data_IF_940500151115
#
_entry.id   IF_940500151115
#
_cell.length_a   1.000
_cell.length_b   1.000
_cell.length_c   1.000
_cell.angle_alpha   90.00
_cell.angle_beta   90.00
_cell.angle_gamma   90.00
#
_symmetry.space_group_name_H-M   'P 1'
#
loop_
_entity.id
_entity.type
_entity.pdbx_description
1 polymer ?
#
# COMPACT_ATOMS: atom_id res chain seq x y z
N UNK A 1 -54.53 16.96 -33.31
CA UNK A 1 -52.91 15.71 -33.44
C UNK A 1 -52.32 16.52 -32.61
N UNK A 2 -52.24 16.32 -31.25
CA UNK A 2 -50.90 16.36 -30.66
C UNK A 2 -49.66 15.61 -30.37
N UNK A 3 -48.67 16.08 -30.88
CA UNK A 3 -47.16 15.02 -31.01
C UNK A 3 -46.51 15.34 -30.19
N UNK A 4 -46.33 14.24 -28.95
CA UNK A 4 -46.00 13.71 -27.87
C UNK A 4 -44.20 13.50 -28.11
N UNK A 5 -43.79 14.63 -27.62
CA UNK A 5 -42.29 14.94 -27.29
C UNK A 5 -41.48 13.76 -25.98
N UNK A 6 -40.93 12.70 -26.69
CA UNK A 6 -40.81 12.02 -25.47
C UNK A 6 -39.37 12.26 -25.33
N UNK A 7 -38.75 12.91 -24.54
CA UNK A 7 -37.53 13.63 -24.05
C UNK A 7 -36.52 12.11 -23.47
N UNK A 8 -36.02 11.90 -24.42
CA UNK A 8 -34.90 10.63 -23.75
C UNK A 8 -33.85 10.96 -22.49
N UNK A 9 -34.26 10.91 -21.68
CA UNK A 9 -33.08 11.40 -20.85
C UNK A 9 -31.93 10.22 -20.39
N UNK A 10 -30.55 10.47 -21.38
CA UNK A 10 -29.29 9.25 -21.34
C UNK A 10 -28.92 9.73 -19.36
N UNK A 11 -28.94 8.82 -18.66
CA UNK A 11 -28.71 9.05 -17.74
C UNK A 11 -26.98 8.65 -17.87
N UNK A 12 -25.82 9.32 -18.46
CA UNK A 12 -24.39 9.10 -17.83
C UNK A 12 -23.98 8.33 -16.54
N UNK A 13 -24.13 7.10 -16.32
CA UNK A 13 -23.74 6.43 -15.34
C UNK A 13 -21.96 6.89 -15.38
N UNK A 14 -21.70 7.63 -14.63
CA UNK A 14 -19.81 7.86 -14.38
C UNK A 14 -19.82 6.99 -13.01
N UNK A 15 -18.92 5.83 -14.12
CA UNK A 15 -18.20 4.23 -13.47
C UNK A 15 -16.97 5.63 -12.42
N UNK A 16 -17.44 5.78 -11.42
CA UNK A 16 -16.40 5.91 -10.75
C UNK A 16 -15.31 4.74 -10.35
N UNK A 17 -14.40 4.21 -11.12
CA UNK A 17 -13.37 3.68 -10.52
C UNK A 17 -13.09 3.43 -9.35
N UNK A 18 -13.76 2.54 -8.55
CA UNK A 18 -13.21 1.90 -7.12
C UNK A 18 -12.05 1.83 -7.25
N UNK A 19 -11.04 2.13 -6.83
CA UNK A 19 -9.56 1.74 -6.66
C UNK A 19 -9.41 0.59 -5.99
N UNK A 20 -9.26 -0.52 -6.34
CA UNK A 20 -9.55 -1.99 -5.71
C UNK A 20 -8.36 -2.03 -4.63
N UNK A 21 -8.61 -1.73 -3.35
CA UNK A 21 -7.62 -1.62 -2.42
C UNK A 21 -6.42 -3.25 -2.72
N UNK A 22 -5.32 -3.38 -2.53
CA UNK A 22 -4.72 -4.41 -2.50
C UNK A 22 -5.04 -5.57 -2.07
N UNK A 23 -4.41 -7.20 -2.53
CA UNK A 23 -4.79 -8.34 -2.16
C UNK A 23 -3.83 -8.68 -1.30
N UNK A 24 -4.18 -8.88 0.19
CA UNK A 24 -3.08 -9.14 1.24
C UNK A 24 -2.79 -10.65 1.10
N UNK A 25 -3.57 -11.51 0.28
CA UNK A 25 -3.17 -12.63 -0.25
C UNK A 25 -2.07 -12.77 -1.19
N UNK A 26 -2.17 -12.76 -1.95
CA UNK A 26 -0.98 -12.54 -3.41
C UNK A 26 0.02 -11.09 -2.72
N UNK A 27 -0.32 -10.22 -1.83
CA UNK A 27 0.82 -9.42 -1.63
C UNK A 27 1.77 -10.60 -0.49
N UNK A 28 1.25 -11.76 0.71
CA UNK A 28 1.84 -12.01 0.76
C UNK A 28 3.17 -12.95 0.36
N UNK A 29 2.58 -13.83 -0.88
CA UNK A 29 3.25 -14.18 -1.97
C UNK A 29 4.81 -13.56 -2.48
N UNK A 30 4.02 -12.32 -2.69
CA UNK A 30 5.18 -11.13 -3.33
C UNK A 30 5.91 -11.20 -2.23
N UNK A 31 5.53 -11.04 -0.63
CA UNK A 31 6.82 -10.25 -0.03
C UNK A 31 7.75 -11.16 0.60
N UNK A 32 7.74 -12.31 0.24
CA UNK A 32 9.05 -13.64 0.03
C UNK A 32 10.19 -12.78 -0.70
N UNK A 33 10.24 -11.97 -1.49
CA UNK A 33 11.11 -11.45 -1.67
C UNK A 33 11.75 -10.62 -0.76
N UNK A 34 11.01 -10.37 -0.24
CA UNK A 34 11.23 -9.25 0.98
C UNK A 34 11.90 -9.82 2.27
N UNK A 35 11.25 -10.65 2.55
CA UNK A 35 11.45 -10.92 3.92
C UNK A 35 13.01 -11.50 4.43
N UNK A 36 14.30 -11.49 3.34
CA UNK A 36 15.49 -11.68 3.94
C UNK A 36 15.79 -10.84 4.69
N UNK A 37 15.58 -9.62 4.76
CA UNK A 37 15.66 -7.98 5.26
C UNK A 37 14.97 -7.32 5.91
N UNK A 38 13.51 -7.86 5.48
CA UNK A 38 12.22 -6.94 6.62
C UNK A 38 11.94 -8.28 7.51
N UNK A 39 11.90 -9.75 7.14
CA UNK A 39 11.32 -11.06 7.91
C UNK A 39 10.08 -10.86 7.31
N UNK A 40 8.90 -12.06 7.81
CA UNK A 40 8.38 -12.50 6.52
C UNK A 40 6.87 -12.08 7.15
N UNK A 41 6.87 -11.06 8.06
CA UNK A 41 6.04 -10.99 8.70
C UNK A 41 5.87 -9.07 8.46
N UNK A 42 7.22 -8.75 8.07
CA UNK A 42 7.81 -7.48 8.27
C UNK A 42 8.28 -6.72 9.72
N UNK A 43 8.53 -7.66 10.58
CA UNK A 43 9.16 -7.90 12.05
C UNK A 43 10.69 -7.95 11.56
N UNK A 44 11.07 -6.54 10.99
CA UNK A 44 12.87 -7.13 10.74
C UNK A 44 13.56 -7.73 12.40
N UNK A 45 14.73 -8.23 12.22
CA UNK A 45 15.15 -8.96 13.14
C UNK A 45 16.20 -8.26 13.58
N UNK A 46 16.76 -7.22 12.76
CA UNK A 46 18.00 -6.17 13.03
C UNK A 46 17.05 -4.49 12.76
N UNK A 47 18.17 -3.77 13.28
CA UNK A 47 17.69 -2.44 13.31
C UNK A 47 18.13 -1.69 12.05
N UNK A 48 18.70 -2.21 11.05
CA UNK A 48 19.49 -2.05 10.08
C UNK A 48 18.59 -2.21 8.89
N UNK A 49 17.79 -2.64 8.93
CA UNK A 49 16.24 -2.95 8.00
C UNK A 49 15.27 -2.62 8.65
N UNK A 50 14.10 -1.21 8.21
CA UNK A 50 12.81 -0.90 8.88
C UNK A 50 11.73 -2.21 8.90
N UNK A 51 11.14 -2.22 10.38
CA UNK A 51 9.73 -2.24 10.27
C UNK A 51 8.86 -2.15 9.03
N UNK A 52 8.11 -2.97 8.61
CA UNK A 52 7.41 -2.75 7.61
C UNK A 52 5.86 -3.28 8.53
N UNK A 53 5.87 -4.30 9.25
CA UNK A 53 4.41 -4.74 9.88
C UNK A 53 3.55 -3.63 10.76
N UNK A 54 2.64 -3.08 10.35
CA UNK A 54 1.73 -2.64 11.03
C UNK A 54 1.91 -0.73 10.34
N UNK A 55 2.70 -0.57 9.34
CA UNK A 55 2.83 0.63 8.72
C UNK A 55 1.45 1.05 7.81
N UNK A 56 1.27 2.20 8.04
CA UNK A 56 0.10 2.61 7.04
C UNK A 56 0.53 1.61 5.38
N UNK A 57 -0.92 1.66 5.10
CA UNK A 57 -0.78 0.77 3.90
C UNK A 57 -0.54 2.22 2.75
N UNK A 58 -1.01 3.24 2.77
CA UNK A 58 -0.55 4.01 2.18
C UNK A 58 0.88 4.98 1.67
N UNK A 59 1.05 4.73 2.84
CA UNK A 59 2.63 5.16 3.28
C UNK A 59 3.52 4.11 2.56
N UNK A 60 3.39 3.14 2.35
CA UNK A 60 3.96 2.14 1.85
C UNK A 60 4.30 2.33 0.67
N UNK A 61 2.83 2.27 0.20
CA UNK A 61 2.92 2.50 -1.46
C UNK A 61 3.22 3.26 -1.82
N UNK A 62 3.28 4.74 -0.93
CA UNK A 62 4.19 5.68 -1.35
C UNK A 62 5.49 5.62 -1.48
N UNK A 63 6.05 5.34 -0.17
CA UNK A 63 7.76 4.72 -0.21
C UNK A 63 8.04 3.68 -1.55
N UNK A 64 7.37 2.72 -1.90
CA UNK A 64 7.72 1.59 -2.66
C UNK A 64 7.84 2.57 -4.20
N UNK A 65 6.61 3.48 -4.29
CA UNK A 65 6.41 4.17 -5.97
C UNK A 65 7.58 5.20 -5.46
N UNK A 66 7.93 6.09 -4.63
CA UNK A 66 9.08 6.90 -4.48
C UNK A 66 10.87 6.24 -4.71
N UNK A 67 10.77 4.82 -4.34
CA UNK A 67 12.12 4.07 -4.76
C UNK A 67 12.36 3.67 -5.86
N UNK A 68 10.92 3.04 -6.62
CA UNK A 68 10.75 2.67 -7.80
C UNK A 68 11.12 4.04 -8.78
N UNK A 69 10.85 5.37 -8.77
CA UNK A 69 10.68 6.63 -9.03
C UNK A 69 12.03 7.19 -9.30
N UNK A 70 12.40 6.52 -7.96
CA UNK A 70 14.63 7.52 -7.75
C UNK A 70 14.24 8.43 -7.18
N UNK A 71 12.97 9.24 -6.65
CA UNK A 71 12.78 10.14 -5.46
C UNK A 71 13.58 9.79 -4.21
N UNK A 72 12.73 8.79 -3.78
CA UNK A 72 13.81 8.33 -2.94
C UNK A 72 15.20 7.55 -3.26
N UNK A 73 16.31 7.67 -2.67
CA UNK A 73 17.65 7.41 -3.01
C UNK A 73 18.02 6.38 -1.57
N UNK A 74 17.76 4.99 -2.00
CA UNK A 74 18.40 3.57 -1.74
C UNK A 74 18.79 2.63 -2.69
N UNK A 75 20.48 2.29 -2.86
CA UNK A 75 20.35 1.37 -3.88
C UNK A 75 19.81 0.25 -4.42
N UNK A 76 19.74 -0.30 -2.76
CA UNK A 76 18.94 -1.91 -2.13
C UNK A 76 17.95 -1.40 -2.54
N UNK A 77 16.89 -0.71 -2.02
CA UNK A 77 15.14 -0.83 -2.23
C UNK A 77 14.89 -0.12 -3.82
N UNK A 78 15.82 0.73 -4.34
CA UNK A 78 15.21 1.02 -5.78
C UNK A 78 15.63 -0.29 -6.82
N UNK A 79 16.63 -0.80 -6.57
CA UNK A 79 16.35 -2.55 -7.36
C UNK A 79 15.38 -3.60 -6.64
N UNK A 80 15.08 -3.48 -5.47
CA UNK A 80 13.77 -4.10 -5.12
C UNK A 80 12.38 -3.73 -5.81
N UNK A 81 12.59 -2.01 -5.89
CA UNK A 81 11.08 -1.95 -6.23
C UNK A 81 11.00 -1.48 -7.81
N UNK A 82 11.97 -1.57 -8.16
CA UNK A 82 11.84 -1.38 -9.99
C UNK A 82 11.84 -2.58 -11.11
N UNK A 83 11.44 -3.89 -10.51
CA UNK A 83 10.82 -4.87 -11.20
C UNK A 83 8.88 -4.51 -10.86
N UNK A 84 8.46 -3.90 -9.61
CA UNK A 84 6.98 -3.94 -8.99
C UNK A 84 6.30 -3.10 -10.16
N UNK A 85 5.05 -3.55 -10.55
CA UNK A 85 3.94 -3.09 -11.27
C UNK A 85 3.00 -2.11 -9.48
N UNK A 86 2.11 -1.71 -10.06
CA UNK A 86 1.57 -0.53 -9.13
C UNK A 86 0.48 -1.91 -8.33
N UNK A 87 -0.06 -3.38 -8.95
CA UNK A 87 -0.80 -3.76 -8.25
C UNK A 87 0.00 -4.68 -7.22
N UNK A 88 1.52 -5.05 -7.70
CA UNK A 88 2.18 -5.36 -6.60
C UNK A 88 2.69 -4.49 -5.75
N UNK A 89 2.73 -3.45 -5.62
CA UNK A 89 2.80 -2.78 -4.97
C UNK A 89 1.76 -2.32 -3.69
N UNK A 90 0.57 -1.92 -4.52
CA UNK A 90 -0.84 -2.25 -3.71
C UNK A 90 -1.12 -3.52 -2.56
N UNK A 91 -0.43 -5.01 -3.33
CA UNK A 91 -0.58 -5.96 -2.63
C UNK A 91 0.34 -6.12 -1.75
N UNK A 92 1.43 -5.76 -2.07
CA UNK A 92 2.41 -5.51 -0.95
C UNK A 92 2.10 -5.13 0.38
N UNK A 93 1.66 -3.57 0.22
CA UNK A 93 1.32 -2.59 1.29
C UNK A 93 0.03 -3.29 1.86
N UNK A 94 -0.96 -3.56 1.45
CA UNK A 94 -2.23 -4.47 1.67
C UNK A 94 -1.56 -5.47 2.35
N UNK A 95 -0.45 -6.54 2.21
CA UNK A 95 -0.33 -7.45 3.13
C UNK A 95 0.74 -7.18 4.86
N UNK A 96 1.75 -6.33 3.99
CA UNK A 96 2.65 -5.73 5.42
C UNK A 96 1.46 -4.86 6.57
N UNK A 97 0.79 -4.06 6.09
CA UNK A 97 0.17 -2.91 6.65
C UNK A 97 -0.73 -3.69 7.75
N UNK A 98 -1.34 -4.81 7.42
CA UNK A 98 -2.20 -5.79 8.24
C UNK A 98 -1.37 -6.59 9.54
N UNK A 99 -0.32 -7.01 9.51
CA UNK A 99 0.65 -7.63 9.83
C UNK A 99 0.78 -6.51 11.45
N UNK A 100 0.95 -7.55 12.79
CA UNK A 100 0.99 -6.83 14.23
C UNK A 100 2.86 -6.35 14.23
N UNK A 101 2.75 -4.90 14.39
CA UNK A 101 4.21 -4.55 14.18
C UNK A 101 4.03 -3.25 14.91
N UNK A 102 4.06 -1.69 14.22
CA UNK A 102 4.56 -0.91 14.41
C UNK A 102 2.41 -0.32 15.27
N UNK A 103 1.49 -1.19 15.16
CA UNK A 103 0.04 -0.75 16.07
C UNK A 103 0.19 -1.21 17.15
N UNK A 104 1.09 -2.22 17.89
CA UNK A 104 1.01 -2.56 19.02
C UNK A 104 1.89 -1.24 20.03
N UNK A 105 2.01 -0.64 19.84
CA UNK A 105 2.45 0.22 20.51
C UNK A 105 1.06 1.00 21.72
N UNK A 106 1.25 0.88 22.91
CA UNK A 106 0.09 1.02 23.65
C UNK A 106 -0.30 2.53 23.43
N UNK A 107 -1.84 2.53 23.33
CA UNK A 107 -2.46 3.63 22.87
C UNK A 107 -1.67 4.73 23.83
N UNK A 108 -1.51 4.72 24.87
CA UNK A 108 -1.21 6.05 25.65
C UNK A 108 0.08 6.72 25.05
N UNK A 109 0.49 6.06 24.06
CA UNK A 109 2.02 6.93 23.44
C UNK A 109 1.18 7.80 22.20
N UNK A 110 0.09 7.51 21.74
CA UNK A 110 -0.33 8.14 20.40
C UNK A 110 -1.12 9.27 20.78
N UNK A 111 -1.65 9.68 22.64
CA UNK A 111 -1.91 10.83 22.81
C UNK A 111 -1.02 11.65 23.41
N UNK A 112 0.02 11.62 23.78
CA UNK A 112 1.15 12.87 23.94
C UNK A 112 1.01 13.71 22.78
N UNK A 113 0.84 14.61 22.98
CA UNK A 113 1.48 16.21 21.97
C UNK A 113 3.02 15.99 21.67
N UNK A 114 3.76 15.72 20.85
CA UNK A 114 4.94 15.95 20.15
C UNK A 114 5.53 17.09 21.28
N UNK A 115 6.89 17.26 21.92
CA UNK A 115 7.20 18.01 22.72
C UNK A 115 7.52 19.45 21.64
#
# INVERSE_FOLDING_TARGET
MMKSLILSLCICCAATGVQAAGNPAAGKDKAKACAACHGADGNSATPMYPKLAGQYENYLIHALKAYKSGERTNPIMAGMAAPLTDEDIEDLAAYFSRQKGLYDTPAGRLTQPAP
#
